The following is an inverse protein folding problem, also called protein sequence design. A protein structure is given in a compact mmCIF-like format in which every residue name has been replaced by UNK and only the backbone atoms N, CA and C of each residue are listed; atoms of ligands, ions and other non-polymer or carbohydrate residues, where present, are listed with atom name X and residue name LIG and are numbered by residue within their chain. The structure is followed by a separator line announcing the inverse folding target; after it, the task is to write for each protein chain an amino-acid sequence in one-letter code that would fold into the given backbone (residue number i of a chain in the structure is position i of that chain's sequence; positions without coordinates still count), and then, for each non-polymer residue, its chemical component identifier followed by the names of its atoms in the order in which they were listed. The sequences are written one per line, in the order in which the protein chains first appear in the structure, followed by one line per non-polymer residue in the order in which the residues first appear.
data_IF_490082455659
#
_entry.id   IF_490082455659
#
_cell.length_a   1.000
_cell.length_b   1.000
_cell.length_c   1.000
_cell.angle_alpha   90.00
_cell.angle_beta   90.00
_cell.angle_gamma   90.00
#
_symmetry.space_group_name_H-M   'P 1'
#
loop_
_entity.id
_entity.type
_entity.pdbx_description
1 polymer ?
#
# COMPACT_ATOMS: atom_id res chain seq x y z
N UNK A 1 7.12 -22.96 20.92
CA UNK A 1 6.48 -21.58 21.38
C UNK A 1 5.43 -20.83 20.06
N UNK A 2 4.25 -21.15 20.86
CA UNK A 2 3.33 -20.46 19.07
C UNK A 2 2.20 -20.33 20.49
N UNK A 3 1.89 -20.21 21.30
CA UNK A 3 0.81 -20.00 22.22
C UNK A 3 0.58 -18.25 22.60
N UNK A 4 0.34 -17.19 21.57
CA UNK A 4 0.14 -16.12 22.18
C UNK A 4 -0.08 -15.20 21.28
N UNK A 5 -1.34 -15.89 20.17
CA UNK A 5 -1.63 -14.77 19.88
C UNK A 5 -3.34 -15.16 19.46
N UNK A 6 -4.31 -15.49 20.22
CA UNK A 6 -5.71 -15.42 20.58
C UNK A 6 -6.27 -14.94 20.83
N UNK A 7 -5.66 -14.06 21.51
CA UNK A 7 -6.35 -12.91 22.41
C UNK A 7 -6.69 -11.22 22.43
N UNK A 8 -5.92 -11.07 20.48
CA UNK A 8 -5.76 -9.89 20.37
C UNK A 8 -7.36 -8.90 19.73
N UNK A 9 -7.97 -9.77 19.54
CA UNK A 9 -9.36 -9.30 19.72
C UNK A 9 -10.53 -8.35 20.52
N UNK A 10 -10.08 -8.62 21.86
CA UNK A 10 -10.48 -7.98 23.50
C UNK A 10 -9.92 -7.23 24.03
N UNK A 11 -8.75 -7.12 24.03
CA UNK A 11 -7.85 -5.95 24.74
C UNK A 11 -7.25 -5.11 23.95
N UNK A 12 -7.57 -3.96 23.77
CA UNK A 12 -7.23 -2.28 23.27
C UNK A 12 -5.10 -2.62 24.26
N UNK A 13 -4.63 -2.11 22.11
CA UNK A 13 -3.35 -2.31 22.51
C UNK A 13 -2.49 -1.48 23.56
N UNK A 14 -2.05 -2.18 24.28
CA UNK A 14 -0.98 -1.61 25.48
C UNK A 14 0.20 -0.97 24.47
N UNK A 15 1.07 0.28 25.50
CA UNK A 15 2.44 0.53 24.78
C UNK A 15 3.27 -0.32 24.91
N UNK A 16 3.58 -1.16 26.08
CA UNK A 16 4.55 -2.22 26.00
C UNK A 16 4.48 -3.78 24.92
N UNK A 17 3.06 -3.26 24.41
CA UNK A 17 2.85 -4.41 23.28
C UNK A 17 3.18 -3.73 21.74
N UNK A 18 3.27 -2.65 21.93
CA UNK A 18 3.75 -1.68 20.53
C UNK A 18 5.33 -1.41 20.76
N UNK A 19 5.34 -2.96 20.25
CA UNK A 19 7.02 -3.04 20.12
C UNK A 19 7.00 -3.17 18.68
N UNK A 20 7.96 -2.46 18.31
CA UNK A 20 8.13 -2.26 16.28
C UNK A 20 8.11 -3.61 15.61
N UNK A 21 8.53 -4.38 16.13
CA UNK A 21 9.17 -5.28 15.09
C UNK A 21 7.52 -6.74 14.48
N UNK A 22 7.35 -6.97 16.18
CA UNK A 22 5.85 -7.55 16.48
C UNK A 22 4.56 -6.88 16.14
N UNK A 23 4.66 -5.55 15.78
CA UNK A 23 3.05 -4.99 15.38
C UNK A 23 3.54 -5.19 13.62
N UNK A 24 5.00 -4.81 12.96
CA UNK A 24 5.00 -4.67 11.79
C UNK A 24 4.71 -6.17 11.07
N UNK A 25 5.06 -7.41 11.62
CA UNK A 25 5.57 -8.51 11.78
C UNK A 25 3.82 -9.43 11.49
N UNK A 26 2.78 -8.47 12.54
CA UNK A 26 1.37 -9.13 12.43
C UNK A 26 0.57 -8.25 11.39
N UNK A 27 1.29 -7.00 10.87
CA UNK A 27 0.43 -5.95 10.06
C UNK A 27 1.11 -6.82 8.79
N UNK A 28 2.17 -7.36 7.94
CA UNK A 28 2.23 -7.50 7.03
C UNK A 28 1.62 -9.27 7.07
N UNK A 29 1.79 -10.05 8.30
CA UNK A 29 0.88 -10.97 8.31
C UNK A 29 -0.70 -10.92 7.71
N UNK A 30 -1.00 -9.91 8.10
CA UNK A 30 -2.64 -9.52 7.99
C UNK A 30 -2.55 -9.31 6.45
N UNK A 31 -1.59 -8.44 5.59
CA UNK A 31 -1.75 -8.09 4.44
C UNK A 31 -1.24 -8.94 3.43
N UNK A 32 -0.98 -10.55 3.78
CA UNK A 32 -0.01 -11.16 3.25
C UNK A 32 -0.90 -11.59 1.82
N UNK A 33 -2.36 -12.19 2.49
CA UNK A 33 -3.45 -12.03 1.32
C UNK A 33 -4.74 -11.29 1.02
N UNK A 34 -4.04 -10.02 1.11
CA UNK A 34 -4.65 -8.82 0.29
C UNK A 34 -4.61 -9.05 -1.15
N UNK A 35 -5.66 -9.16 -1.86
CA UNK A 35 -5.23 -8.54 -3.27
C UNK A 35 -4.90 -7.12 -3.43
N UNK A 36 -3.94 -7.45 -4.40
CA UNK A 36 -2.81 -6.27 -5.24
C UNK A 36 -3.94 -5.45 -5.47
N UNK A 37 -3.64 -4.41 -5.25
CA UNK A 37 -4.79 -3.17 -5.58
C UNK A 37 -4.60 -3.36 -7.11
N UNK A 38 -5.81 -3.15 -7.84
CA UNK A 38 -5.54 -3.25 -9.25
C UNK A 38 -5.02 -1.82 -10.05
N UNK A 39 -3.87 -1.76 -10.70
CA UNK A 39 -3.09 -0.92 -11.45
C UNK A 39 -3.76 -0.24 -12.64
N UNK A 40 -4.05 1.33 -12.74
CA UNK A 40 -4.57 1.35 -14.40
C UNK A 40 -3.39 1.19 -15.14
N UNK A 41 -4.00 -0.24 -16.33
CA UNK A 41 -3.51 -0.31 -17.05
C UNK A 41 -3.52 -0.21 -18.87
N UNK A 42 -2.92 0.75 -19.02
CA UNK A 42 -4.25 1.47 -20.20
C UNK A 42 -2.59 1.94 -21.24
N UNK A 43 -3.27 1.78 -22.75
CA UNK A 43 -1.78 2.33 -23.64
C UNK A 43 -2.41 4.47 -23.63
N UNK A 44 -1.40 4.53 -23.37
CA UNK A 44 -1.28 6.08 -23.77
C UNK A 44 -1.09 6.77 -25.19
N UNK A 45 -2.30 7.96 -25.06
CA UNK A 45 -2.17 8.73 -26.87
C UNK A 45 -0.72 9.69 -26.42
N UNK A 46 0.30 9.37 -26.88
CA UNK A 46 1.45 10.59 -26.57
C UNK A 46 1.23 11.67 -27.40
N UNK A 47 0.32 12.11 -28.48
CA UNK A 47 -0.50 13.15 -28.80
C UNK A 47 -1.22 13.80 -28.26
N UNK A 48 -1.82 13.67 -26.60
CA UNK A 48 -2.61 14.00 -26.37
C UNK A 48 -1.99 15.41 -25.56
N UNK A 49 -2.82 16.77 -26.04
CA UNK A 49 -2.33 18.09 -25.71
C UNK A 49 -2.79 18.47 -24.72
N UNK A 50 -3.58 17.92 -23.57
CA UNK A 50 -3.81 18.52 -22.10
C UNK A 50 -4.03 16.80 -21.02
N UNK A 51 -3.91 17.37 -20.04
CA UNK A 51 -3.64 16.17 -18.94
C UNK A 51 -4.70 15.66 -18.73
N UNK A 52 -4.40 14.21 -18.37
CA UNK A 52 -5.70 13.81 -17.39
C UNK A 52 -6.36 14.09 -16.44
N UNK A 53 -7.75 14.52 -15.81
CA UNK A 53 -8.59 14.36 -14.72
C UNK A 53 -7.45 13.62 -13.86
N UNK A 54 -7.17 12.26 -13.53
CA UNK A 54 -6.79 11.68 -12.59
C UNK A 54 -5.40 11.65 -12.40
N UNK A 55 -4.45 12.56 -13.63
CA UNK A 55 -3.15 12.72 -13.64
C UNK A 55 -2.41 11.23 -14.60
N UNK A 56 -3.33 9.96 -14.84
CA UNK A 56 -2.51 8.63 -15.60
C UNK A 56 -2.13 9.95 -16.97
N UNK A 57 -1.07 8.90 -17.62
CA UNK A 57 -0.23 9.23 -19.10
C UNK A 57 0.30 10.29 -18.71
N UNK A 58 1.04 10.57 -17.64
CA UNK A 58 2.18 11.86 -17.48
C UNK A 58 3.32 11.08 -17.81
N UNK A 59 3.76 9.77 -17.35
CA UNK A 59 4.83 8.95 -17.93
C UNK A 59 4.71 7.90 -18.68
N UNK A 60 4.55 8.04 -20.00
CA UNK A 60 4.18 7.22 -21.06
C UNK A 60 4.73 5.82 -21.19
N UNK A 61 5.96 5.33 -20.22
CA UNK A 61 6.21 4.13 -19.86
C UNK A 61 5.59 3.49 -18.76
N UNK A 62 5.37 4.74 -17.65
CA UNK A 62 4.58 3.87 -16.18
C UNK A 62 3.41 4.93 -16.30
N UNK A 63 2.00 4.68 -16.90
CA UNK A 63 1.10 5.39 -17.25
C UNK A 63 0.28 5.77 -15.45
N UNK A 64 0.47 5.20 -14.34
CA UNK A 64 0.04 5.18 -12.96
C UNK A 64 0.90 5.72 -12.46
N UNK A 65 2.10 6.19 -12.76
CA UNK A 65 3.11 6.81 -11.76
C UNK A 65 2.30 8.59 -11.69
N UNK A 66 2.42 9.12 -10.42
CA UNK A 66 1.29 10.04 -10.02
C UNK A 66 0.08 10.55 -10.38
N UNK A 67 -0.47 9.34 -10.17
CA UNK A 67 -2.41 9.76 -10.86
C UNK A 67 -2.70 9.46 -9.54
N UNK A 68 -3.61 10.52 -9.40
CA UNK A 68 -4.78 10.58 -8.22
C UNK A 68 -5.24 9.32 -7.72
N UNK A 69 -5.14 8.69 -6.24
CA UNK A 69 -6.02 7.09 -5.70
C UNK A 69 -4.57 6.65 -5.55
N UNK A 70 -3.94 6.44 -6.40
CA UNK A 70 -2.78 5.88 -6.27
C UNK A 70 -1.85 5.91 -4.89
N UNK A 71 -0.90 4.62 -4.21
CA UNK A 71 -0.44 4.67 -2.98
C UNK A 71 0.71 5.79 -3.14
N UNK A 72 0.86 5.98 -1.89
CA UNK A 72 1.60 6.91 -1.80
C UNK A 72 3.45 5.94 -1.44
N UNK A 73 4.13 6.91 -2.43
CA UNK A 73 5.49 5.48 -2.52
C UNK A 73 6.39 6.00 -1.82
N UNK A 74 7.05 5.11 -1.16
CA UNK A 74 7.46 4.76 0.69
C UNK A 74 9.09 4.76 -0.22
N UNK A 75 9.89 6.29 0.67
CA UNK A 75 11.48 6.12 0.18
C UNK A 75 12.03 5.17 1.44
N UNK A 76 11.29 4.87 2.87
CA UNK A 76 11.97 4.10 3.38
C UNK A 76 10.73 3.00 3.92
N UNK A 77 10.75 2.08 4.14
CA UNK A 77 9.93 0.81 4.30
C UNK A 77 8.68 1.42 5.24
N UNK A 78 7.94 0.61 5.31
CA UNK A 78 6.64 0.56 6.65
C UNK A 78 7.75 0.66 8.15
N UNK A 79 7.26 1.50 8.78
CA UNK A 79 7.96 1.46 10.22
C UNK A 79 7.14 -0.08 11.21
#
# INVERSE_FOLDING_TARGET
MMTALRNLSKQGIRLAELDHDSVVTEFQRLLKDLPVCPQPTGQCNANANFRTIYGTCNNLDNPAWGMAGAAQRRLLPAA
#
